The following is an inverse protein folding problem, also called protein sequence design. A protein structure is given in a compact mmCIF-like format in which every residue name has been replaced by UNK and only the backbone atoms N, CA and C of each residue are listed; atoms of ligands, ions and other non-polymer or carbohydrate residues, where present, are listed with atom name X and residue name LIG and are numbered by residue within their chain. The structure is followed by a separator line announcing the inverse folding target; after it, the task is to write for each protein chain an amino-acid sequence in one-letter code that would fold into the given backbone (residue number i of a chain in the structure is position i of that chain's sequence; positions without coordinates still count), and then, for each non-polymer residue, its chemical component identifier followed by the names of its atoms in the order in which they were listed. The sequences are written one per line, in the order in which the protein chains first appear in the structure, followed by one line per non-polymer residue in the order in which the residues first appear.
data_IF_649514629945
#
_entry.id   IF_649514629945
#
_cell.length_a   1.000
_cell.length_b   1.000
_cell.length_c   1.000
_cell.angle_alpha   90.00
_cell.angle_beta   90.00
_cell.angle_gamma   90.00
#
_symmetry.space_group_name_H-M   'P 1'
#
loop_
_entity.id
_entity.type
_entity.pdbx_description
1 polymer ?
#
# COMPACT_ATOMS: atom_id res chain seq x y z
N UNK A 1 17.81 29.61 -10.69
CA UNK A 1 16.81 30.36 -10.22
C UNK A 1 15.91 29.69 -11.51
N UNK A 2 14.74 29.42 -11.24
CA UNK A 2 13.38 28.71 -12.45
C UNK A 2 13.84 28.11 -13.26
N UNK A 3 13.02 26.90 -12.72
CA UNK A 3 12.35 25.63 -13.82
C UNK A 3 11.30 24.99 -12.76
N UNK A 4 10.17 25.96 -12.40
CA UNK A 4 8.75 25.32 -12.64
C UNK A 4 7.76 25.61 -13.06
N UNK A 5 7.84 25.34 -14.41
CA UNK A 5 7.13 25.31 -15.82
C UNK A 5 5.86 24.76 -15.71
N UNK A 6 4.85 25.55 -14.86
CA UNK A 6 3.28 24.76 -14.38
C UNK A 6 2.71 24.73 -16.19
N UNK A 7 2.81 23.53 -17.02
CA UNK A 7 1.82 22.99 -18.01
C UNK A 7 0.24 23.01 -17.67
N UNK A 8 -0.70 23.80 -18.09
CA UNK A 8 -1.56 23.59 -17.78
C UNK A 8 -2.53 22.76 -19.25
N UNK A 9 -2.80 21.58 -18.90
CA UNK A 9 -3.36 20.84 -19.60
C UNK A 9 -3.40 19.27 -20.13
N UNK A 10 -3.72 18.53 -19.25
CA UNK A 10 -4.61 17.28 -20.21
C UNK A 10 -5.66 16.73 -19.34
N UNK A 11 -7.01 16.93 -20.39
CA UNK A 11 -8.11 16.64 -20.23
C UNK A 11 -8.42 15.52 -20.54
N UNK A 12 -7.85 14.14 -19.77
CA UNK A 12 -8.10 12.95 -19.92
C UNK A 12 -8.35 12.29 -18.51
N UNK A 13 -9.48 12.44 -17.95
CA UNK A 13 -9.98 11.53 -16.64
C UNK A 13 -9.30 11.88 -15.77
N UNK A 14 -8.89 13.20 -15.44
CA UNK A 14 -8.18 13.90 -14.43
C UNK A 14 -8.00 12.89 -12.71
N UNK A 15 -7.30 12.20 -12.58
CA UNK A 15 -7.50 11.50 -11.24
C UNK A 15 -8.01 12.40 -10.36
N UNK A 16 -9.35 12.59 -9.95
CA UNK A 16 -9.62 13.81 -9.02
C UNK A 16 -8.84 12.93 -7.66
N UNK A 17 -8.01 13.65 -6.92
CA UNK A 17 -7.96 13.17 -5.41
C UNK A 17 -8.72 13.03 -4.57
N UNK A 18 -9.20 11.67 -3.73
CA UNK A 18 -10.52 11.88 -3.03
C UNK A 18 -10.24 12.33 -2.14
N UNK A 19 -11.06 13.48 -1.54
CA UNK A 19 -11.23 13.88 -0.36
C UNK A 19 -10.38 13.90 0.67
N UNK A 20 -10.49 14.41 2.14
CA UNK A 20 -9.32 13.89 3.31
C UNK A 20 -10.44 13.31 3.82
N UNK A 21 -11.75 13.02 3.86
CA UNK A 21 -12.78 12.44 4.05
C UNK A 21 -12.81 11.05 3.83
N UNK A 22 -12.48 11.04 2.30
CA UNK A 22 -13.16 9.37 1.34
C UNK A 22 -11.49 8.73 1.81
N UNK A 23 -10.29 9.62 2.12
CA UNK A 23 -9.27 8.70 2.11
C UNK A 23 -9.03 8.36 3.68
N UNK A 24 -9.92 8.85 4.38
CA UNK A 24 -10.48 8.13 6.15
C UNK A 24 -11.08 7.09 5.87
N UNK A 25 -12.45 7.42 5.19
CA UNK A 25 -13.34 6.08 4.69
C UNK A 25 -12.38 4.42 4.11
N UNK A 26 -11.67 4.84 3.31
CA UNK A 26 -11.06 4.53 2.19
C UNK A 26 -9.66 3.26 3.77
N UNK A 27 -8.87 4.32 4.75
CA UNK A 27 -8.00 4.04 5.64
C UNK A 27 -8.88 2.92 6.64
N UNK A 28 -10.14 3.05 7.23
CA UNK A 28 -10.67 2.48 7.83
C UNK A 28 -11.41 1.12 7.25
N UNK A 29 -11.16 1.19 6.02
CA UNK A 29 -11.79 -0.14 5.21
C UNK A 29 -10.45 -0.84 5.04
N UNK A 30 -9.43 -0.67 4.90
CA UNK A 30 -8.26 -0.93 4.61
C UNK A 30 -7.93 -1.98 5.95
N UNK A 31 -7.83 -1.10 7.15
CA UNK A 31 -7.99 -1.66 8.47
C UNK A 31 -8.61 -2.92 8.48
N UNK A 32 -9.74 -2.97 8.38
CA UNK A 32 -10.93 -3.71 8.72
C UNK A 32 -10.68 -4.84 7.82
N UNK A 33 -10.25 -5.30 6.57
CA UNK A 33 -9.94 -5.74 5.18
C UNK A 33 -8.52 -6.63 6.02
N UNK A 34 -7.55 -5.84 6.93
CA UNK A 34 -6.55 -6.98 6.86
C UNK A 34 -6.15 -7.17 8.12
N UNK A 35 -7.27 -6.50 9.57
CA UNK A 35 -7.70 -7.59 10.28
C UNK A 35 -8.08 -9.01 9.93
N UNK A 36 -8.78 -9.11 8.84
CA UNK A 36 -9.49 -10.60 8.37
C UNK A 36 -8.57 -11.17 7.89
N UNK A 37 -7.34 -10.19 6.66
CA UNK A 37 -6.69 -11.55 6.46
C UNK A 37 -5.40 -12.15 7.73
N UNK A 38 -5.19 -11.24 8.45
CA UNK A 38 -4.44 -11.59 9.70
C UNK A 38 -5.23 -13.11 10.65
N UNK A 39 -6.76 -12.75 10.84
CA UNK A 39 -6.99 -13.94 11.40
C UNK A 39 -7.60 -15.01 10.85
N UNK A 40 -7.16 -14.98 9.03
CA UNK A 40 -7.02 -16.06 8.67
C UNK A 40 -5.72 -16.37 8.47
N UNK A 41 -4.61 -15.88 8.52
CA UNK A 41 -3.39 -15.81 8.41
C UNK A 41 -2.87 -15.84 7.06
N UNK A 42 -3.50 -14.93 6.30
CA UNK A 42 -3.29 -14.47 4.88
C UNK A 42 -2.03 -13.87 4.69
N UNK A 43 -0.96 -13.74 4.10
CA UNK A 43 -0.01 -13.18 3.51
C UNK A 43 -0.09 -11.87 2.29
N UNK A 44 -0.49 -13.07 1.38
CA UNK A 44 -0.73 -12.07 0.04
C UNK A 44 -2.02 -11.92 -0.68
N UNK A 45 -2.66 -11.16 -0.13
CA UNK A 45 -4.23 -11.58 -0.66
C UNK A 45 -4.52 -11.02 -2.36
N UNK A 46 -3.54 -10.87 -3.15
CA UNK A 46 -3.37 -10.94 -4.49
C UNK A 46 -3.55 -12.14 -5.35
N UNK A 47 -2.80 -13.34 -4.79
CA UNK A 47 -1.98 -14.70 -5.08
C UNK A 47 -3.13 -15.64 -4.38
N UNK A 48 -3.38 -15.63 -3.25
CA UNK A 48 -4.29 -16.50 -2.76
C UNK A 48 -6.38 -16.35 -2.48
N UNK A 49 -6.60 -16.91 -3.19
CA UNK A 49 -8.16 -17.41 -3.57
C UNK A 49 -8.97 -17.42 -2.40
N UNK A 50 -7.94 -17.50 -1.32
CA UNK A 50 -8.69 -17.99 0.27
C UNK A 50 -9.32 -16.29 0.26
N UNK A 51 -8.96 -15.37 0.17
CA UNK A 51 -9.09 -14.09 0.31
C UNK A 51 -10.22 -13.72 0.05
N UNK A 52 -10.76 -13.91 -1.09
CA UNK A 52 -12.14 -13.86 -1.71
C UNK A 52 -13.18 -14.53 -1.01
N UNK A 53 -13.01 -15.78 -0.25
CA UNK A 53 -13.98 -16.74 0.44
C UNK A 53 -13.62 -16.57 1.96
N UNK A 54 -12.75 -15.71 2.57
CA UNK A 54 -12.23 -15.96 3.81
C UNK A 54 -13.03 -13.97 4.21
N UNK A 55 -12.90 -13.23 3.41
CA UNK A 55 -13.12 -12.03 3.75
C UNK A 55 -14.09 -11.14 2.40
N UNK A 56 -15.03 -12.18 1.96
CA UNK A 56 -16.04 -11.58 0.97
C UNK A 56 -16.44 -9.93 1.59
N UNK A 57 -16.80 -9.41 2.59
CA UNK A 57 -17.37 -8.25 3.36
C UNK A 57 -16.28 -7.24 2.86
N UNK A 58 -15.39 -7.46 3.73
CA UNK A 58 -14.06 -6.66 3.96
C UNK A 58 -14.00 -5.98 2.69
N UNK A 59 -13.67 -7.16 1.80
CA UNK A 59 -12.83 -6.93 0.37
C UNK A 59 -13.91 -6.24 -0.04
N UNK A 60 -14.99 -6.08 -0.46
CA UNK A 60 -16.27 -5.45 -1.13
C UNK A 60 -16.43 -4.23 -0.11
N UNK A 61 -16.04 -3.78 1.18
CA UNK A 61 -16.13 -3.00 1.67
C UNK A 61 -15.00 -1.76 1.33
N UNK A 62 -13.80 -2.36 1.20
CA UNK A 62 -12.14 -1.74 0.39
C UNK A 62 -12.70 -1.62 -0.88
N UNK A 63 -12.92 -2.03 -1.79
CA UNK A 63 -13.35 -1.75 -3.05
C UNK A 63 -14.14 -0.38 -3.45
N UNK A 64 -14.96 -0.37 -2.19
CA UNK A 64 -16.19 0.16 -2.85
C UNK A 64 -15.63 1.79 -1.84
N UNK A 65 -14.76 1.90 -0.97
CA UNK A 65 -14.35 3.09 -0.35
C UNK A 65 -13.03 3.81 -0.87
N UNK A 66 -12.63 2.56 -1.12
CA UNK A 66 -11.21 2.96 -1.88
C UNK A 66 -11.17 2.84 -3.24
N UNK A 67 -10.02 3.92 -4.21
CA UNK A 67 -9.97 3.76 -5.29
C UNK A 67 -9.44 2.36 -5.54
N UNK A 68 -9.95 1.78 -6.66
CA UNK A 68 -8.98 0.40 -7.27
C UNK A 68 -7.85 0.41 -7.65
N UNK A 69 -6.93 1.68 -7.78
CA UNK A 69 -5.57 1.87 -7.84
C UNK A 69 -4.85 1.26 -7.06
N UNK A 70 -5.56 2.03 -4.91
CA UNK A 70 -5.31 2.12 -4.18
C UNK A 70 -5.60 1.04 -3.71
N UNK A 71 -6.13 0.02 -3.52
CA UNK A 71 -7.05 -1.25 -3.42
C UNK A 71 -6.04 -2.10 -3.82
N UNK A 72 -4.89 -2.29 -5.55
CA UNK A 72 -3.93 -2.70 -5.39
C UNK A 72 -2.67 -2.55 -5.09
N UNK A 73 -2.49 -1.14 -4.74
CA UNK A 73 -1.23 -0.62 -4.32
C UNK A 73 -1.19 -0.82 -2.98
N UNK A 74 -2.21 -1.20 -1.96
CA UNK A 74 -2.21 -1.64 -0.54
C UNK A 74 -2.08 -2.66 -0.52
N UNK A 75 -2.48 -3.62 -1.11
CA UNK A 75 -2.40 -5.03 -1.05
C UNK A 75 -1.11 -5.90 -1.48
N UNK A 76 -0.42 -4.69 -2.63
CA UNK A 76 0.92 -4.64 -2.35
C UNK A 76 1.72 -4.94 -2.01
N UNK A 77 1.83 -3.66 -1.41
CA UNK A 77 2.55 -2.81 -0.18
C UNK A 77 2.83 -3.77 0.66
N UNK A 78 1.43 -4.86 0.93
CA UNK A 78 1.25 -5.06 2.55
C UNK A 78 2.44 -6.44 2.33
N UNK A 79 2.60 -7.41 1.16
CA UNK A 79 3.08 -8.29 0.87
C UNK A 79 4.41 -7.84 0.98
N UNK A 80 5.20 -6.75 0.44
CA UNK A 80 6.36 -5.88 -0.02
C UNK A 80 6.97 -5.52 1.69
N UNK A 81 6.10 -5.12 2.94
CA UNK A 81 6.52 -4.89 3.79
C UNK A 81 6.54 -6.04 4.92
N UNK A 82 5.64 -7.48 4.54
CA UNK A 82 5.76 -8.33 5.13
C UNK A 82 7.65 -9.49 4.86
N UNK A 83 7.48 -9.30 3.35
CA UNK A 83 8.99 -9.72 3.23
C UNK A 83 10.30 -8.81 3.08
N UNK A 84 9.80 -7.46 3.17
CA UNK A 84 11.02 -6.84 3.96
C UNK A 84 11.07 -7.01 5.25
N UNK A 85 10.43 -7.23 6.15
CA UNK A 85 10.15 -6.95 7.64
C UNK A 85 11.17 -8.68 7.82
N UNK A 86 10.75 -9.69 6.95
CA UNK A 86 11.02 -11.21 7.37
C UNK A 86 13.01 -10.71 6.70
N UNK A 87 13.35 -10.25 5.48
CA UNK A 87 14.79 -10.21 5.26
C UNK A 87 15.22 -9.06 6.72
N UNK A 88 14.75 -8.22 7.19
CA UNK A 88 15.07 -7.61 8.32
C UNK A 88 15.93 -8.75 9.59
N UNK A 89 14.62 -9.38 9.44
CA UNK A 89 14.33 -10.23 10.55
C UNK A 89 15.58 -11.17 10.68
N UNK A 90 16.30 -11.72 9.40
CA UNK A 90 17.42 -13.00 9.43
C UNK A 90 18.49 -11.84 9.07
N UNK A 91 18.70 -10.51 8.68
CA UNK A 91 19.80 -9.87 8.56
C UNK A 91 20.34 -9.47 10.35
N UNK A 92 19.19 -9.01 10.78
CA UNK A 92 19.44 -8.95 12.43
C UNK A 92 19.95 -10.40 13.20
N UNK A 93 19.71 -11.35 12.81
CA UNK A 93 19.85 -12.66 13.22
C UNK A 93 21.80 -13.07 12.90
N UNK A 94 22.00 -12.79 11.68
CA UNK A 94 23.09 -12.51 11.07
C UNK A 94 23.95 -11.59 11.51
N UNK A 95 23.37 -10.59 12.52
CA UNK A 95 24.55 -9.65 13.00
C UNK A 95 25.31 -8.59 12.02
N UNK A 96 24.02 -8.66 10.57
CA UNK A 96 24.06 -7.42 9.95
C UNK A 96 22.95 -6.28 10.79
N UNK A 97 23.86 -5.40 11.09
CA UNK A 97 23.74 -4.12 11.48
C UNK A 97 23.08 -3.49 9.66
N UNK A 98 21.92 -3.00 9.20
CA UNK A 98 21.84 -2.33 8.46
C UNK A 98 22.37 -0.63 8.26
N UNK A 99 23.14 -0.75 8.12
CA UNK A 99 24.00 1.00 7.77
C UNK A 99 23.16 1.59 6.83
N UNK A 100 22.17 2.09 6.66
CA UNK A 100 21.30 2.71 5.75
C UNK A 100 20.00 3.67 5.65
N UNK A 101 20.93 4.63 6.21
CA UNK A 101 20.62 6.21 5.60
C UNK A 101 20.73 6.58 4.57
N UNK A 102 19.46 6.55 3.53
CA UNK A 102 19.53 6.65 1.87
C UNK A 102 19.32 8.30 2.43
N UNK A 103 20.36 8.88 2.56
CA UNK A 103 20.92 10.25 2.58
C UNK A 103 22.31 10.72 1.02
N UNK A 104 21.73 9.93 0.14
CA UNK A 104 22.67 10.14 -0.87
C UNK A 104 21.73 10.62 -2.26
N UNK A 105 20.89 12.21 -2.05
CA UNK A 105 20.21 12.87 -2.73
C UNK A 105 21.85 13.54 -3.92
N UNK A 106 21.80 13.32 -5.26
CA UNK A 106 23.29 13.74 -5.78
C UNK A 106 23.25 15.17 -5.72
N UNK A 107 24.23 15.38 -5.52
CA UNK A 107 25.68 16.66 -5.75
C UNK A 107 24.87 17.27 -6.71
N UNK A 108 24.03 18.72 -7.41
CA UNK A 108 24.32 19.24 -8.06
C UNK A 108 24.00 20.73 -7.50
#
# INVERSE_FOLDING_TARGET
MGWFSSDPKAKDAAYVPPDREARNRCWEARDTFYDCLDKHSIVNPLEDDRTKNACPKELAGFEKNCASSWVKYFQQKRYADFRKEESLRKLKEQGAEFVGELSGGPGK
#
